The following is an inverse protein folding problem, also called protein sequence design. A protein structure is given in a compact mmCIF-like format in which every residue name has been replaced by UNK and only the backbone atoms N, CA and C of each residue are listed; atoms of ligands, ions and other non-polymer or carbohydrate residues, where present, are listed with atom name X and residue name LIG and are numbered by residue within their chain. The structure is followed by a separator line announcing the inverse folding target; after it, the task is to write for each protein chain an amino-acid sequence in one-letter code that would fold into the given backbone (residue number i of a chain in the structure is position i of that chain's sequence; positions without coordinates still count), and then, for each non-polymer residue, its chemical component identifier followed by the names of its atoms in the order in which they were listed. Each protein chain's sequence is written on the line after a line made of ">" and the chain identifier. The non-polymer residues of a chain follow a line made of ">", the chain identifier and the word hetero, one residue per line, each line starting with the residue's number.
data_IF_739100545101
#
_entry.id   IF_739100545101
#
_cell.length_a   1.000
_cell.length_b   1.000
_cell.length_c   1.000
_cell.angle_alpha   90.00
_cell.angle_beta   90.00
_cell.angle_gamma   90.00
#
_symmetry.space_group_name_H-M   'P 1'
#
loop_
_entity.id
_entity.type
_entity.pdbx_description
1 polymer ?
#
# COMPACT_ATOMS: atom_id res chain seq x y z
N UNK A 1 -0.33 8.93 6.77
CA UNK A 1 0.07 10.15 7.90
C UNK A 1 -0.64 9.95 9.11
N UNK A 2 0.31 9.99 9.79
CA UNK A 2 0.03 9.66 11.72
C UNK A 2 -0.48 10.86 12.00
N UNK A 3 -0.93 11.13 12.25
CA UNK A 3 -1.96 12.16 13.26
C UNK A 3 -2.14 12.18 14.62
N UNK A 4 -1.66 11.29 15.51
CA UNK A 4 -1.53 11.40 16.73
C UNK A 4 -0.68 10.28 17.29
N UNK A 5 -0.39 10.13 18.50
CA UNK A 5 0.45 9.13 19.39
C UNK A 5 -0.27 9.33 20.52
N UNK A 6 -0.52 8.32 21.18
CA UNK A 6 -1.53 8.33 22.75
C UNK A 6 -0.85 6.87 23.44
N UNK A 7 -1.30 7.13 24.41
CA UNK A 7 -1.04 5.68 25.33
C UNK A 7 -2.25 4.65 25.12
N UNK A 8 -1.63 3.39 25.09
CA UNK A 8 -3.46 2.44 24.30
C UNK A 8 -4.68 3.00 25.34
N UNK A 9 -5.28 2.97 24.85
CA UNK A 9 -7.11 3.46 25.21
C UNK A 9 -7.75 2.03 25.49
N UNK A 10 -8.34 2.08 26.11
CA UNK A 10 -10.00 1.15 26.66
C UNK A 10 -10.00 0.45 24.90
N UNK A 11 -9.88 -0.54 24.74
CA UNK A 11 -10.29 -1.35 23.63
C UNK A 11 -11.39 -2.10 23.71
N UNK A 12 -12.60 -2.00 22.87
CA UNK A 12 -13.95 -3.19 23.00
C UNK A 12 -13.30 -3.80 21.36
N UNK A 13 -13.17 -5.37 22.21
CA UNK A 13 -13.34 -6.36 21.40
C UNK A 13 -14.63 -6.69 21.15
N UNK A 14 -14.60 -7.17 19.55
CA UNK A 14 -15.39 -7.91 18.60
C UNK A 14 -15.53 -8.97 18.24
N UNK A 15 -16.84 -9.84 18.33
CA UNK A 15 -16.57 -11.28 17.70
C UNK A 15 -15.82 -10.91 16.28
N UNK A 16 -15.37 -12.51 15.69
CA UNK A 16 -15.22 -12.41 14.85
C UNK A 16 -14.09 -11.07 13.98
N UNK A 17 -13.56 -10.66 14.07
CA UNK A 17 -12.21 -9.71 13.78
C UNK A 17 -11.38 -10.25 13.41
N UNK A 18 -10.56 -9.65 12.12
CA UNK A 18 -9.81 -10.19 11.30
C UNK A 18 -8.46 -10.65 12.38
N UNK A 19 -7.45 -11.12 11.73
CA UNK A 19 -6.46 -11.30 12.81
C UNK A 19 -5.21 -10.25 12.66
N UNK A 20 -5.33 -9.76 13.89
CA UNK A 20 -4.58 -8.79 14.23
C UNK A 20 -5.15 -7.28 14.22
N UNK A 21 -6.41 -7.20 14.34
CA UNK A 21 -7.21 -6.45 14.74
C UNK A 21 -7.89 -6.69 16.29
N UNK A 22 -7.34 -5.71 17.01
CA UNK A 22 -7.74 -5.70 18.60
C UNK A 22 -9.26 -5.18 19.13
N UNK A 23 -9.45 -4.95 18.15
CA UNK A 23 -11.33 -3.89 18.45
C UNK A 23 -11.63 -2.72 17.88
N UNK A 24 -12.25 -2.41 18.65
CA UNK A 24 -12.57 -0.59 18.11
C UNK A 24 -12.47 0.08 19.40
N UNK A 25 -12.25 1.56 19.03
CA UNK A 25 -12.36 2.56 20.48
C UNK A 25 -13.35 3.87 19.42
N UNK A 26 -13.60 4.72 20.61
CA UNK A 26 -14.53 5.64 20.30
C UNK A 26 -13.17 6.37 20.51
N UNK A 27 -13.11 7.42 18.79
CA UNK A 27 -12.11 8.53 18.92
C UNK A 27 -13.20 9.77 18.22
N UNK A 28 -12.88 10.88 19.24
CA UNK A 28 -13.84 12.37 18.84
C UNK A 28 -14.98 11.95 18.37
N UNK A 29 -15.89 10.63 18.72
CA UNK A 29 -17.12 10.68 18.19
C UNK A 29 -17.34 9.79 16.92
N UNK A 30 -15.91 9.62 16.36
CA UNK A 30 -15.77 8.49 15.72
C UNK A 30 -15.57 7.11 15.59
N UNK A 31 -15.98 5.96 15.47
CA UNK A 31 -15.38 4.36 16.05
C UNK A 31 -14.53 4.01 14.80
N UNK A 32 -13.36 3.76 15.50
CA UNK A 32 -12.50 3.51 14.88
C UNK A 32 -11.96 2.14 14.90
N UNK A 33 -11.19 1.43 14.10
CA UNK A 33 -10.64 0.27 14.09
C UNK A 33 -9.26 0.20 15.05
N UNK A 34 -8.73 -0.41 15.25
CA UNK A 34 -7.51 -0.68 16.60
C UNK A 34 -6.47 -2.39 16.06
N UNK A 35 -5.38 -1.57 15.44
CA UNK A 35 -4.67 -2.99 15.09
C UNK A 35 -3.66 -2.73 15.90
N UNK A 36 -3.09 -4.73 16.08
CA UNK A 36 -1.25 -4.31 16.63
C UNK A 36 -0.45 -5.39 15.49
N UNK A 37 0.57 -4.32 15.19
CA UNK A 37 1.45 -4.36 14.34
C UNK A 37 2.37 -5.20 14.47
N UNK A 38 2.34 -5.83 15.94
CA UNK A 38 3.29 -6.69 16.52
C UNK A 38 3.04 -8.20 15.89
N UNK A 39 1.43 -8.28 16.35
CA UNK A 39 0.53 -9.74 15.73
C UNK A 39 0.87 -9.65 14.33
N UNK A 40 0.47 -8.47 13.80
CA UNK A 40 0.30 -8.52 11.71
C UNK A 40 1.89 -8.83 11.17
N UNK A 41 2.94 -8.49 12.06
CA UNK A 41 3.95 -8.72 11.67
C UNK A 41 4.73 -10.16 11.66
N UNK A 42 3.86 -10.80 12.74
CA UNK A 42 4.56 -11.75 13.19
C UNK A 42 5.64 -11.88 14.68
N UNK A 43 5.51 -10.57 14.98
CA UNK A 43 6.64 -10.37 15.91
C UNK A 43 6.31 -10.70 17.27
N UNK A 44 4.72 -10.78 17.36
CA UNK A 44 3.65 -11.35 18.81
C UNK A 44 2.57 -11.92 18.39
N UNK A 45 2.22 -13.01 19.64
CA UNK A 45 1.34 -13.66 19.35
C UNK A 45 -0.10 -12.73 19.81
N UNK A 46 -0.98 -13.53 18.96
CA UNK A 46 -2.63 -13.35 19.20
C UNK A 46 -3.12 -13.22 20.90
N UNK A 47 -2.74 -12.47 21.53
CA UNK A 47 -3.60 -12.20 22.97
C UNK A 47 -2.20 -11.99 24.06
N UNK A 48 -1.24 -12.01 23.46
CA UNK A 48 0.04 -11.18 23.63
C UNK A 48 -0.26 -10.06 24.75
N UNK A 49 0.22 -9.08 25.70
CA UNK A 49 -0.20 -7.78 26.33
C UNK A 49 -0.36 -6.87 25.18
N UNK A 50 -0.89 -6.11 25.26
CA UNK A 50 -1.04 -4.91 24.29
C UNK A 50 -0.05 -4.01 24.14
N UNK A 51 0.63 -3.68 23.15
CA UNK A 51 1.31 -2.01 23.33
C UNK A 51 1.15 -1.31 23.73
N UNK A 52 1.87 -0.35 24.71
CA UNK A 52 1.31 0.61 25.66
C UNK A 52 1.55 1.96 24.56
N UNK A 53 1.77 1.92 23.33
CA UNK A 53 1.34 3.17 22.24
C UNK A 53 0.63 3.02 21.47
N UNK A 54 -0.11 3.88 21.14
CA UNK A 54 -0.99 3.82 20.39
C UNK A 54 -1.04 5.17 19.20
N UNK A 55 -0.42 4.65 17.72
CA UNK A 55 -0.14 5.89 16.62
C UNK A 55 -1.75 5.66 15.99
N UNK A 56 -2.54 6.75 15.62
CA UNK A 56 -3.60 6.79 14.94
C UNK A 56 -3.27 7.28 13.61
N UNK A 57 -3.69 7.07 12.76
CA UNK A 57 -3.17 7.27 11.41
C UNK A 57 -3.94 7.88 10.19
N UNK A 58 -4.33 8.12 9.62
CA UNK A 58 -5.04 8.36 8.39
C UNK A 58 -4.70 8.00 6.79
N UNK A 59 -5.31 6.43 6.91
CA UNK A 59 -4.61 6.60 5.13
C UNK A 59 -6.02 6.14 3.83
N UNK A 60 -5.97 6.69 2.82
CA UNK A 60 -7.03 6.57 1.95
C UNK A 60 -8.29 6.80 2.79
N UNK A 61 -8.61 8.16 3.31
CA UNK A 61 -9.65 8.66 4.12
C UNK A 61 -10.07 7.81 5.41
N UNK A 62 -9.55 6.69 5.60
CA UNK A 62 -9.72 5.90 7.15
C UNK A 62 -9.15 6.03 8.00
N UNK A 63 -9.45 6.52 9.11
CA UNK A 63 -8.65 6.86 10.00
C UNK A 63 -8.55 4.95 11.16
N UNK A 64 -7.46 4.82 11.56
CA UNK A 64 -6.78 3.46 12.20
C UNK A 64 -6.43 3.72 13.43
N UNK A 65 -6.37 2.44 13.98
CA UNK A 65 -4.98 2.84 15.31
C UNK A 65 -4.08 2.06 15.26
N UNK A 66 -2.76 1.56 15.15
CA UNK A 66 -1.91 1.08 15.42
C UNK A 66 -1.24 1.29 16.75
N UNK A 67 -1.55 0.00 17.60
CA UNK A 67 -0.71 -0.22 18.65
C UNK A 67 0.85 -1.11 18.33
N UNK A 68 1.86 -0.16 19.13
CA UNK A 68 3.21 -0.01 18.86
C UNK A 68 3.45 -0.62 20.63
N UNK A 69 4.72 -1.03 20.92
CA UNK A 69 5.10 -1.09 21.78
C UNK A 69 6.07 -0.22 22.61
N UNK A 70 6.48 0.93 22.01
CA UNK A 70 6.54 2.31 21.80
C UNK A 70 6.78 3.28 20.73
N UNK A 71 6.69 4.51 21.13
CA UNK A 71 7.15 5.37 19.93
C UNK A 71 8.80 6.33 20.39
N UNK A 72 9.54 6.44 19.29
CA UNK A 72 10.61 6.80 19.82
C UNK A 72 10.52 8.24 19.38
N UNK A 73 10.99 8.35 18.04
CA UNK A 73 11.29 9.64 17.25
C UNK A 73 10.70 9.60 15.87
N UNK A 74 10.83 11.06 15.27
CA UNK A 74 10.65 11.46 14.03
C UNK A 74 12.07 11.39 13.45
N UNK A 75 11.99 11.02 12.86
CA UNK A 75 13.35 10.86 12.03
C UNK A 75 13.48 11.41 10.39
N UNK A 76 14.26 11.86 9.95
CA UNK A 76 14.75 12.35 8.56
C UNK A 76 15.03 11.31 7.82
N UNK A 77 15.29 10.93 6.65
CA UNK A 77 16.04 9.94 6.40
C UNK A 77 16.28 10.58 4.67
N UNK A 78 17.23 10.40 4.51
CA UNK A 78 17.83 11.06 3.21
C UNK A 78 17.48 9.47 1.96
N UNK A 79 16.97 9.86 0.79
CA UNK A 79 16.66 8.81 0.12
C UNK A 79 18.01 8.18 -0.74
N UNK A 80 19.27 8.30 -0.42
CA UNK A 80 20.02 8.02 -0.52
C UNK A 80 20.75 6.31 0.57
N UNK A 81 20.00 7.07 1.70
CA UNK A 81 20.51 6.00 2.44
C UNK A 81 19.50 4.63 3.14
N UNK A 82 18.71 4.57 1.71
CA UNK A 82 16.88 3.53 1.88
C UNK A 82 17.28 2.96 0.40
N UNK A 83 17.31 1.65 1.26
CA UNK A 83 17.67 0.76 0.07
C UNK A 83 16.82 -0.34 0.13
N UNK A 84 16.31 -0.74 -0.67
CA UNK A 84 15.33 -2.30 -1.37
C UNK A 84 15.72 -3.10 -0.40
N UNK A 85 14.88 -4.04 -0.21
CA UNK A 85 15.30 -5.23 0.92
C UNK A 85 15.13 -6.60 0.18
N UNK A 86 16.91 -6.22 -0.23
CA UNK A 86 17.16 -7.51 -1.53
C UNK A 86 17.77 -8.57 -0.23
N UNK A 87 16.97 -9.71 -0.53
CA UNK A 87 17.35 -10.91 -0.23
C UNK A 87 17.32 -11.41 1.61
N UNK A 88 16.14 -9.88 2.26
CA UNK A 88 15.97 -10.56 3.24
C UNK A 88 14.94 -11.31 3.20
N UNK A 89 14.54 -12.73 3.14
CA UNK A 89 13.75 -13.52 3.24
C UNK A 89 13.08 -13.33 4.36
N UNK A 90 12.54 -12.05 4.77
CA UNK A 90 11.64 -11.64 5.70
C UNK A 90 10.48 -12.54 5.87
N UNK A 91 10.16 -13.29 6.87
CA UNK A 91 8.82 -14.50 6.95
C UNK A 91 7.62 -13.33 7.27
N UNK A 92 7.64 -12.07 7.07
CA UNK A 92 6.58 -10.76 6.90
C UNK A 92 6.35 -10.59 5.64
N UNK A 93 5.78 -11.29 5.20
CA UNK A 93 4.83 -11.78 3.72
C UNK A 93 4.66 -10.00 2.74
N UNK A 94 5.77 -9.69 2.76
CA UNK A 94 6.26 -8.58 2.07
C UNK A 94 5.76 -7.10 2.48
N UNK A 95 5.39 -6.92 3.90
CA UNK A 95 4.91 -6.20 4.38
C UNK A 95 6.54 -4.58 4.33
N UNK A 96 7.49 -4.96 4.27
CA UNK A 96 8.64 -3.96 4.18
C UNK A 96 8.70 -3.55 2.60
N UNK A 97 8.86 -2.54 2.66
CA UNK A 97 9.51 -1.47 1.05
C UNK A 97 10.72 -1.31 1.48
N UNK A 98 11.41 -0.90 2.14
CA UNK A 98 12.52 -0.70 2.27
C UNK A 98 13.25 -0.79 3.86
N UNK A 99 14.68 -0.57 3.62
CA UNK A 99 15.69 -0.53 5.03
C UNK A 99 16.18 0.79 4.78
N UNK A 100 16.73 1.33 5.97
CA UNK A 100 17.48 2.44 6.18
C UNK A 100 18.48 2.46 7.71
N UNK A 101 19.78 3.18 7.67
CA UNK A 101 20.59 3.00 8.78
C UNK A 101 20.05 4.24 9.02
N UNK A 102 20.16 4.66 10.62
CA UNK A 102 20.50 5.54 10.78
C UNK A 102 21.63 6.23 11.72
N UNK A 103 22.04 7.19 11.96
CA UNK A 103 22.95 7.84 12.36
C UNK A 103 24.01 7.06 13.23
N UNK A 104 22.80 6.34 14.41
CA UNK A 104 23.25 5.59 15.53
C UNK A 104 23.62 3.93 14.99
N UNK A 105 23.62 4.05 13.92
CA UNK A 105 24.11 2.68 12.97
C UNK A 105 22.66 1.35 13.38
N UNK A 106 21.39 1.89 13.58
CA UNK A 106 20.25 1.18 13.63
C UNK A 106 19.74 0.75 12.29
N UNK A 107 19.64 -0.41 12.11
CA UNK A 107 18.81 -0.60 10.61
C UNK A 107 17.15 -0.26 11.27
N UNK A 108 16.56 0.53 10.56
CA UNK A 108 15.33 0.42 10.49
C UNK A 108 14.54 0.37 9.09
N UNK A 109 13.36 -0.16 9.35
CA UNK A 109 12.09 -1.48 8.28
C UNK A 109 11.13 0.08 7.84
N UNK A 110 11.15 -0.07 6.71
CA UNK A 110 10.00 1.17 6.45
C UNK A 110 8.88 -0.23 6.02
N UNK A 111 7.60 -0.01 6.46
CA UNK A 111 6.44 -0.55 6.32
C UNK A 111 5.82 -0.07 5.15
N UNK A 112 5.24 -1.07 4.53
CA UNK A 112 4.03 -1.19 3.65
C UNK A 112 3.15 -0.80 4.12
N UNK A 113 2.15 0.04 4.68
CA UNK A 113 0.80 -0.06 5.14
C UNK A 113 0.07 -0.18 4.04
N UNK A 114 0.01 -0.03 3.12
CA UNK A 114 -1.29 -0.32 2.39
C UNK A 114 -1.24 -1.86 2.31
N UNK A 115 0.08 -2.59 1.60
CA UNK A 115 -0.35 -3.94 1.83
C UNK A 115 -0.93 -4.92 3.52
N UNK A 116 -0.16 -4.27 4.62
CA UNK A 116 -0.83 -4.11 5.76
C UNK A 116 -2.04 -4.63 5.95
N UNK A 117 -2.40 -3.04 5.11
CA UNK A 117 -4.34 -3.01 5.40
C UNK A 117 -4.97 -3.98 4.47
N UNK A 118 -4.61 -4.40 3.14
CA UNK A 118 -4.71 -4.84 2.22
C UNK A 118 -4.80 -6.21 2.99
N UNK A 119 -3.84 -7.38 3.56
CA UNK A 119 -4.21 -8.21 3.78
C UNK A 119 -4.79 -8.11 5.40
N UNK A 120 -4.90 -7.44 6.15
CA UNK A 120 -6.22 -7.31 7.23
C UNK A 120 -7.21 -7.68 6.88
N UNK A 121 -8.13 -6.31 5.67
CA UNK A 121 -9.34 -6.38 6.02
C UNK A 121 -9.84 -6.82 4.37
N UNK A 122 -8.80 -7.46 3.85
CA UNK A 122 -9.09 -7.90 2.28
C UNK A 122 -9.02 -6.64 1.12
N UNK A 123 -8.51 -6.81 0.42
CA UNK A 123 -8.87 -5.84 -0.68
C UNK A 123 -9.85 -5.69 -1.02
N UNK A 124 -10.14 -3.92 -1.37
CA UNK A 124 -11.53 -3.85 -1.19
C UNK A 124 -12.15 -4.37 -2.54
N UNK A 125 -13.42 -5.09 -2.71
CA UNK A 125 -13.92 -5.78 -3.59
C UNK A 125 -14.61 -4.54 -4.43
N UNK A 126 -14.04 -4.56 -5.93
CA UNK A 126 -14.03 -3.55 -7.07
C UNK A 126 -15.34 -4.42 -7.16
N UNK A 127 -16.87 -3.21 -7.24
CA UNK A 127 -18.12 -3.46 -6.98
C UNK A 127 -18.68 -4.22 -8.56
N UNK A 128 -19.47 -4.68 -9.28
CA UNK A 128 -19.90 -4.28 -10.64
C UNK A 128 -19.63 -3.55 -11.17
N UNK A 129 -18.64 -3.72 -12.51
CA UNK A 129 -18.33 -2.12 -13.17
C UNK A 129 -19.12 -3.18 -14.64
N UNK A 130 -19.60 -2.01 -14.98
CA UNK A 130 -19.73 -3.12 -16.64
C UNK A 130 -18.84 -2.53 -17.56
N UNK A 131 -18.44 -3.40 -18.27
CA UNK A 131 -17.55 -3.57 -19.42
C UNK A 131 -17.89 -2.13 -20.26
N UNK A 132 -16.80 -1.36 -20.74
CA UNK A 132 -17.32 0.25 -21.58
C UNK A 132 -17.27 -0.37 -22.70
N UNK A 133 -18.70 -0.86 -23.27
CA UNK A 133 -19.02 -0.88 -24.59
C UNK A 133 -19.83 -0.62 -26.01
N UNK A 134 -18.35 -0.10 -25.82
CA UNK A 134 -18.50 1.55 -27.26
C UNK A 134 -18.06 0.98 -29.03
N UNK A 135 -17.37 -0.44 -28.61
CA UNK A 135 -16.77 -1.08 -30.03
C UNK A 135 -15.42 -0.38 -30.37
N UNK A 136 -15.06 0.76 -29.20
CA UNK A 136 -13.82 1.18 -29.17
C UNK A 136 -12.71 0.23 -28.26
N UNK A 137 -11.43 -0.04 -28.91
CA UNK A 137 -10.76 -0.52 -28.31
C UNK A 137 -9.95 0.51 -27.28
N UNK A 138 -10.33 0.67 -26.35
CA UNK A 138 -9.70 1.58 -24.90
C UNK A 138 -8.32 1.34 -24.77
N UNK A 139 -7.13 1.82 -24.86
CA UNK A 139 -5.69 1.25 -24.80
C UNK A 139 -4.98 1.94 -23.64
N UNK A 140 -5.07 1.61 -22.14
CA UNK A 140 -4.91 2.44 -21.05
C UNK A 140 -3.17 1.92 -20.73
N UNK A 141 -2.13 3.07 -20.47
CA UNK A 141 -0.74 3.30 -20.13
C UNK A 141 -0.66 3.45 -18.48
N UNK A 142 -0.16 2.65 -17.39
CA UNK A 142 -0.53 3.83 -15.80
C UNK A 142 1.20 3.28 -15.09
N UNK A 143 1.37 4.00 -14.22
CA UNK A 143 2.81 4.10 -13.85
C UNK A 143 2.66 3.99 -12.75
N UNK A 144 2.58 2.81 -11.45
CA UNK A 144 2.43 3.08 -10.23
C UNK A 144 3.60 2.14 -9.56
N UNK A 145 4.62 2.74 -8.32
CA UNK A 145 5.43 1.55 -7.42
C UNK A 145 4.66 1.06 -6.68
N UNK A 146 3.70 1.09 -5.99
CA UNK A 146 2.71 -0.34 -5.52
C UNK A 146 2.79 -1.49 -6.06
N UNK A 147 2.95 -2.59 -5.80
CA UNK A 147 2.34 -3.26 -6.77
C UNK A 147 1.03 -3.83 -6.61
N UNK A 148 0.46 -3.53 -5.43
CA UNK A 148 -0.79 -3.32 -4.47
C UNK A 148 -1.83 -2.61 -5.39
N UNK A 149 -1.34 -1.47 -5.84
CA UNK A 149 -2.00 -0.37 -6.77
C UNK A 149 -1.87 -0.72 -7.90
N UNK A 150 -0.71 -1.28 -8.39
CA UNK A 150 -1.11 -1.71 -9.88
C UNK A 150 -1.97 -3.23 -9.94
N UNK A 151 -1.81 -4.00 -9.08
CA UNK A 151 -3.25 -5.43 -9.25
C UNK A 151 -4.20 -5.10 -8.90
N UNK A 152 -4.73 -3.98 -8.55
CA UNK A 152 -6.33 -2.71 -8.20
C UNK A 152 -6.43 -2.58 -9.54
N UNK A 153 -5.48 -1.40 -10.15
CA UNK A 153 -5.95 -1.34 -11.24
C UNK A 153 -5.91 -1.98 -12.18
N UNK A 154 -5.29 -3.18 -12.53
CA UNK A 154 -5.17 -4.21 -13.46
C UNK A 154 -6.58 -4.82 -13.19
N UNK A 155 -7.11 -5.45 -12.09
CA UNK A 155 -8.54 -5.92 -11.87
C UNK A 155 -9.91 -4.56 -12.37
N UNK A 156 -9.59 -3.71 -12.36
CA UNK A 156 -10.18 -2.80 -12.54
C UNK A 156 -10.82 -2.19 -14.34
N UNK A 157 -9.43 -2.16 -14.73
CA UNK A 157 -9.63 -2.39 -16.37
C UNK A 157 -9.72 -3.71 -17.27
N UNK A 158 -9.34 -4.63 -16.92
CA UNK A 158 -9.67 -6.05 -16.96
C UNK A 158 -11.32 -6.15 -17.04
N UNK A 159 -12.14 -5.80 -15.88
CA UNK A 159 -13.77 -6.06 -15.72
C UNK A 159 -13.61 -4.38 -16.83
N UNK A 160 -13.28 -3.44 -17.19
CA UNK A 160 -13.91 -2.67 -17.47
C UNK A 160 -13.86 -3.00 -19.17
N UNK A 161 -13.35 -4.15 -19.51
CA UNK A 161 -12.54 -4.91 -20.83
C UNK A 161 -11.39 -3.82 -21.41
N UNK A 162 -10.88 -2.77 -20.60
CA UNK A 162 -9.50 -2.16 -21.17
C UNK A 162 -8.09 -2.53 -21.26
N UNK A 163 -7.81 -2.96 -23.00
CA UNK A 163 -6.44 -3.00 -22.47
C UNK A 163 -5.54 -2.31 -22.10
N UNK A 164 -4.57 -2.67 -21.81
CA UNK A 164 -3.69 -1.95 -20.56
C UNK A 164 -2.26 -2.70 -20.86
N UNK A 165 -1.28 -1.43 -20.51
CA UNK A 165 -0.03 -1.31 -20.04
C UNK A 165 0.35 -0.63 -18.92
N UNK A 166 1.71 -0.95 -18.01
CA UNK A 166 1.66 -0.37 -16.83
C UNK A 166 3.77 -0.70 -16.80
N UNK A 167 4.20 0.33 -15.86
CA UNK A 167 5.57 0.45 -15.85
C UNK A 167 5.55 0.75 -13.76
N UNK A 168 6.71 0.20 -13.37
CA UNK A 168 6.60 -0.28 -11.88
C UNK A 168 7.36 1.37 -11.52
N UNK A 169 8.06 2.15 -12.21
CA UNK A 169 8.46 3.99 -11.92
C UNK A 169 8.51 4.75 -13.40
N UNK A 170 8.76 5.91 -12.94
CA UNK A 170 9.05 6.92 -14.06
C UNK A 170 9.91 6.44 -14.74
N UNK A 171 11.10 6.29 -14.93
CA UNK A 171 12.31 5.77 -15.77
C UNK A 171 11.59 4.62 -16.54
N UNK A 172 11.13 3.78 -16.57
CA UNK A 172 10.40 2.16 -17.22
C UNK A 172 9.43 2.97 -17.61
N UNK A 173 8.50 3.80 -17.55
CA UNK A 173 7.24 4.39 -17.91
C UNK A 173 8.29 5.17 -19.40
N UNK A 174 8.84 5.71 -18.94
CA UNK A 174 9.51 6.69 -19.80
C UNK A 174 10.42 6.22 -20.92
N UNK A 175 10.74 4.64 -20.91
CA UNK A 175 11.26 3.93 -21.83
C UNK A 175 10.72 3.34 -22.65
N UNK A 176 9.44 2.52 -22.06
CA UNK A 176 8.42 2.04 -22.38
C UNK A 176 7.54 2.84 -23.35
N UNK A 177 7.07 4.08 -22.99
CA UNK A 177 6.73 4.93 -23.52
C UNK A 177 7.56 5.51 -25.37
N UNK A 178 8.42 5.46 -25.09
CA UNK A 178 9.76 5.97 -26.25
C UNK A 178 9.41 5.05 -27.32
N UNK A 179 9.86 3.36 -26.80
CA UNK A 179 9.80 2.60 -27.19
C UNK A 179 8.12 2.45 -28.43
N UNK A 180 7.07 2.77 -27.58
CA UNK A 180 6.26 2.42 -28.04
C UNK A 180 5.65 3.72 -29.16
N UNK A 181 6.28 4.92 -29.12
CA UNK A 181 6.40 5.85 -29.83
C UNK A 181 7.56 5.73 -31.35
N UNK A 182 8.27 4.92 -31.07
CA UNK A 182 9.16 4.86 -32.11
C UNK A 182 8.55 3.55 -32.92
N UNK A 183 7.82 2.36 -32.27
CA UNK A 183 7.16 1.78 -32.71
C UNK A 183 6.20 2.32 -34.18
N UNK A 184 5.36 3.25 -33.78
CA UNK A 184 3.95 3.47 -33.89
C UNK A 184 4.69 4.32 -35.38
N UNK A 185 5.15 5.58 -35.23
CA UNK A 185 6.77 6.11 -36.29
C UNK A 185 6.84 5.14 -37.22
N UNK A 186 7.73 3.90 -36.76
CA UNK A 186 8.26 3.35 -37.94
C UNK A 186 6.55 2.06 -38.81
N UNK A 187 5.89 2.26 -38.07
CA UNK A 187 3.83 1.46 -38.80
C UNK A 187 3.54 2.82 -39.57
N UNK A 188 3.81 4.51 -39.48
CA UNK A 188 2.54 5.09 -39.79
C UNK A 188 1.75 5.74 -39.03
N UNK A 189 2.23 5.38 -37.87
CA UNK A 189 1.01 5.43 -36.85
C UNK A 189 1.64 6.28 -35.79
N UNK A 190 0.72 7.44 -34.86
CA UNK A 190 1.31 8.38 -33.98
C UNK A 190 0.69 7.77 -32.31
N UNK A 191 1.68 7.94 -31.39
CA UNK A 191 1.57 7.36 -30.19
C UNK A 191 0.09 7.53 -29.40
N UNK A 192 -0.48 8.65 -29.86
CA UNK A 192 -1.99 8.41 -29.39
C UNK A 192 -2.51 7.41 -29.98
N UNK A 193 -2.39 7.32 -30.92
CA UNK A 193 -2.86 5.98 -32.15
C UNK A 193 -3.16 4.99 -31.46
N UNK A 194 -2.27 4.60 -30.40
CA UNK A 194 -1.56 3.17 -29.48
C UNK A 194 -1.86 3.16 -27.94
N UNK A 195 -2.05 4.37 -27.59
CA UNK A 195 -2.43 5.00 -26.19
C UNK A 195 -3.40 5.98 -26.01
N UNK A 196 -4.72 5.47 -25.16
CA UNK A 196 -5.94 6.71 -25.25
C UNK A 196 -5.49 7.06 -24.13
N UNK A 197 -5.20 6.93 -22.90
CA UNK A 197 -4.69 7.57 -21.80
C UNK A 197 -3.69 6.98 -20.90
N UNK A 198 -2.86 8.12 -20.29
CA UNK A 198 -1.61 7.66 -19.49
C UNK A 198 -1.96 8.45 -17.97
#
# INVERSE_FOLDING_TARGET
>A
KVREVSRTPFITRTPNMPRGVEGLISLRGNVIPVLSLGVILGLTSAGAPLGEAMMVTEYSKRTLGFLVDSVDRIVRVDWERVRAPENVSTGTQGFITAITELDDGRLVSILDVESILADTFGEAVVGDIAPIGNGHEVNVFFVDDSMVARRKITEVLDRLGVRHKHATNGMEAWKRLDSLAAHAENTGHRLIDEIDLI
#
